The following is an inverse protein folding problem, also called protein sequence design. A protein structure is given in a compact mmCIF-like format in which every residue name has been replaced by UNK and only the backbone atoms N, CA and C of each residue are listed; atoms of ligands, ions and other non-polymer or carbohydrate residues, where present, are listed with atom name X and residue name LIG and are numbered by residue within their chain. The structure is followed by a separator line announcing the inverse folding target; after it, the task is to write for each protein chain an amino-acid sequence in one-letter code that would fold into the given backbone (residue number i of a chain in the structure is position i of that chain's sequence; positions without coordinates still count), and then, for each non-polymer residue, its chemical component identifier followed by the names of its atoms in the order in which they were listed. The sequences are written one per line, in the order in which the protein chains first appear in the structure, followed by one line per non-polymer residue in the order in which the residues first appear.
data_IF_760934167351
#
_entry.id   IF_760934167351
#
_cell.length_a   1.000
_cell.length_b   1.000
_cell.length_c   1.000
_cell.angle_alpha   90.00
_cell.angle_beta   90.00
_cell.angle_gamma   90.00
#
_symmetry.space_group_name_H-M   'P 1'
#
loop_
_entity.id
_entity.type
_entity.pdbx_description
1 polymer ?
#
# COMPACT_ATOMS: atom_id res chain seq x y z
N UNK A 1 0.66 -2.44 34.17
CA UNK A 1 2.04 -2.59 34.31
C UNK A 1 2.77 -1.17 33.88
N UNK A 2 3.76 -0.73 34.84
CA UNK A 2 4.62 0.38 34.79
C UNK A 2 4.72 0.97 33.26
N UNK A 3 5.05 2.01 32.47
CA UNK A 3 5.57 2.31 31.57
C UNK A 3 7.16 1.90 31.13
N UNK A 4 7.39 2.76 32.50
CA UNK A 4 9.41 2.01 32.33
C UNK A 4 9.44 0.60 32.37
N UNK A 5 8.55 -0.37 32.77
CA UNK A 5 8.83 -1.75 33.46
C UNK A 5 7.97 -2.22 31.48
N UNK A 6 7.55 -2.09 30.73
CA UNK A 6 6.85 -1.70 29.46
C UNK A 6 8.04 -1.51 28.64
N UNK A 7 8.79 -0.72 28.43
CA UNK A 7 9.68 0.03 27.59
C UNK A 7 10.86 -0.80 27.70
N UNK A 8 11.12 -1.43 29.25
CA UNK A 8 12.74 -2.06 29.18
C UNK A 8 12.20 -3.58 29.16
N UNK A 9 11.11 -4.20 29.07
CA UNK A 9 11.03 -5.66 28.27
C UNK A 9 11.00 -5.91 27.14
N UNK A 10 10.40 -4.52 26.31
CA UNK A 10 10.30 -4.74 24.97
C UNK A 10 11.66 -4.04 24.82
N UNK A 11 12.27 -3.87 24.86
CA UNK A 11 14.23 -3.33 24.52
C UNK A 11 14.70 -4.73 25.00
N UNK A 12 14.75 -5.45 25.94
CA UNK A 12 15.80 -6.51 26.13
C UNK A 12 14.76 -7.90 25.04
N UNK A 13 13.92 -7.68 24.63
CA UNK A 13 13.46 -8.60 23.78
C UNK A 13 13.77 -8.47 22.76
N UNK A 14 13.85 -6.81 22.02
CA UNK A 14 14.33 -6.69 20.65
C UNK A 14 15.82 -6.79 20.63
N UNK A 15 16.48 -6.71 21.66
CA UNK A 15 17.83 -7.06 21.70
C UNK A 15 18.37 -8.66 21.02
N UNK A 16 17.37 -9.64 21.42
CA UNK A 16 17.46 -10.84 21.68
C UNK A 16 17.19 -11.44 20.17
N UNK A 17 15.74 -10.91 19.96
CA UNK A 17 14.98 -11.66 19.05
C UNK A 17 14.76 -10.95 18.11
N UNK A 18 14.82 -9.13 18.24
CA UNK A 18 14.20 -8.40 17.11
C UNK A 18 14.40 -8.52 15.80
N UNK A 19 13.80 -7.87 14.94
CA UNK A 19 14.71 -8.39 13.56
C UNK A 19 15.25 -6.83 13.11
N UNK A 20 16.62 -7.51 12.57
CA UNK A 20 18.24 -6.14 12.54
C UNK A 20 18.38 -6.10 11.15
N UNK A 21 18.26 -7.14 10.53
CA UNK A 21 18.65 -7.13 8.90
C UNK A 21 17.86 -6.96 8.14
N UNK A 22 17.04 -6.26 8.20
CA UNK A 22 15.72 -5.69 6.82
C UNK A 22 16.44 -4.96 5.96
N UNK A 23 16.58 -4.86 4.65
CA UNK A 23 17.10 -3.67 3.85
C UNK A 23 17.32 -2.64 4.22
N UNK A 24 16.09 -1.71 4.84
CA UNK A 24 15.42 -0.06 5.21
C UNK A 24 16.11 0.03 7.04
N UNK A 25 16.65 -1.05 7.18
CA UNK A 25 17.42 -0.94 8.80
C UNK A 25 18.93 -0.91 8.74
N UNK A 26 19.40 -1.29 7.29
CA UNK A 26 20.85 -1.64 7.42
C UNK A 26 21.04 -0.08 6.58
N UNK A 27 21.78 0.81 7.42
CA UNK A 27 22.66 2.37 6.81
C UNK A 27 21.21 2.98 6.77
N UNK A 28 20.83 3.48 7.71
CA UNK A 28 19.52 4.07 7.69
C UNK A 28 19.76 5.64 7.58
N UNK A 29 18.44 5.75 6.39
CA UNK A 29 18.81 7.82 5.95
C UNK A 29 17.09 7.40 6.25
N UNK A 30 16.73 9.14 6.26
CA UNK A 30 15.37 9.19 6.35
C UNK A 30 14.54 9.05 5.18
N UNK A 31 15.26 9.07 3.95
CA UNK A 31 14.92 8.43 2.66
C UNK A 31 14.75 6.83 2.68
N UNK A 32 15.38 5.89 3.01
CA UNK A 32 15.42 4.89 3.00
C UNK A 32 14.29 4.25 4.00
N UNK A 33 13.99 5.28 5.13
CA UNK A 33 13.05 4.69 6.26
C UNK A 33 11.76 4.98 5.55
N UNK A 34 11.50 6.19 5.14
CA UNK A 34 10.32 6.74 4.71
C UNK A 34 9.57 6.01 3.53
N UNK A 35 10.66 5.31 2.47
CA UNK A 35 10.47 5.09 1.55
C UNK A 35 9.81 3.53 1.90
N UNK A 36 10.39 2.78 2.87
CA UNK A 36 9.94 1.40 3.20
C UNK A 36 8.99 2.06 4.05
N UNK A 37 8.32 2.35 4.88
CA UNK A 37 7.30 2.97 6.05
C UNK A 37 6.02 3.05 4.71
N UNK A 38 6.44 4.17 3.90
CA UNK A 38 5.90 4.08 2.19
C UNK A 38 4.76 2.33 2.11
N UNK A 39 5.97 1.67 2.00
CA UNK A 39 5.72 0.35 1.18
C UNK A 39 4.87 -0.63 2.13
N UNK A 40 5.05 -0.67 3.38
CA UNK A 40 4.70 -1.33 4.43
C UNK A 40 3.30 -0.89 4.99
N UNK A 41 2.87 0.25 4.66
CA UNK A 41 1.37 0.43 4.91
C UNK A 41 0.48 -0.33 4.14
N UNK A 42 -0.17 -1.41 4.76
CA UNK A 42 -0.80 -2.58 4.76
C UNK A 42 -0.55 -3.38 3.96
N UNK A 43 0.66 -3.79 3.39
CA UNK A 43 1.65 -4.49 3.04
C UNK A 43 2.88 -5.33 3.74
N UNK A 44 2.68 -7.33 3.53
CA UNK A 44 3.77 -7.71 4.29
C UNK A 44 5.04 -7.34 4.08
N UNK A 45 5.78 -7.73 5.09
CA UNK A 45 7.41 -7.09 4.79
C UNK A 45 8.06 -8.35 3.93
N UNK A 46 7.64 -9.69 3.81
CA UNK A 46 8.07 -10.16 2.74
C UNK A 46 7.84 -9.85 0.99
N UNK A 47 6.11 -9.55 0.84
CA UNK A 47 5.99 -8.60 -0.30
C UNK A 47 6.69 -7.71 -0.51
N UNK A 48 7.19 -6.24 0.77
CA UNK A 48 8.18 -5.22 0.20
C UNK A 48 9.31 -5.56 0.04
N UNK A 49 10.09 -6.90 0.64
CA UNK A 49 11.95 -6.46 0.57
C UNK A 49 12.18 -6.56 -0.81
N UNK A 50 11.53 -7.29 -1.40
CA UNK A 50 12.01 -7.03 -3.72
C UNK A 50 11.52 -5.85 -4.17
N UNK A 51 10.62 -5.29 -3.41
CA UNK A 51 10.52 -3.53 -4.00
C UNK A 51 11.02 -2.77 -3.49
N UNK A 52 11.45 -2.81 -2.35
CA UNK A 52 12.46 -1.97 -1.34
C UNK A 52 13.96 -2.32 -2.27
N UNK A 53 14.21 -3.14 -2.40
CA UNK A 53 15.61 -3.44 -3.51
C UNK A 53 15.68 -2.51 -4.92
N UNK A 54 15.04 -2.93 -5.28
CA UNK A 54 14.58 -2.79 -6.95
C UNK A 54 14.32 -1.33 -6.67
N UNK A 55 13.42 -0.70 -6.01
CA UNK A 55 13.08 0.98 -5.97
C UNK A 55 14.71 1.47 -5.74
N UNK A 56 15.24 1.10 -4.43
CA UNK A 56 16.34 1.66 -4.10
C UNK A 56 17.87 2.01 -5.22
N UNK A 57 17.94 0.59 -6.17
CA UNK A 57 18.27 0.32 -6.81
C UNK A 57 18.04 1.61 -8.29
N UNK A 58 16.85 1.62 -8.22
CA UNK A 58 16.40 2.77 -9.51
C UNK A 58 16.49 3.81 -8.91
N UNK A 59 16.15 4.57 -8.22
CA UNK A 59 16.19 5.37 -7.11
C UNK A 59 16.89 5.44 -5.75
N UNK A 60 17.99 5.38 -5.77
CA UNK A 60 19.09 5.92 -4.52
C UNK A 60 18.75 7.00 -3.93
N UNK A 61 18.30 8.15 -4.20
CA UNK A 61 18.33 8.99 -3.84
C UNK A 61 16.79 9.84 -3.69
N UNK A 62 16.12 10.90 -2.90
CA UNK A 62 14.88 11.01 -2.74
C UNK A 62 15.07 12.31 -4.39
N UNK A 63 15.83 12.84 -4.84
CA UNK A 63 16.26 13.62 -5.87
C UNK A 63 15.80 12.96 -7.39
N UNK A 64 16.41 11.91 -7.28
CA UNK A 64 15.92 10.83 -8.17
C UNK A 64 14.81 9.97 -8.65
N UNK A 65 14.68 9.84 -7.35
CA UNK A 65 12.63 9.45 -7.12
C UNK A 65 11.99 10.88 -8.09
N UNK A 66 12.34 12.23 -7.13
CA UNK A 66 11.50 13.32 -7.43
C UNK A 66 11.60 13.58 -9.12
N UNK A 67 12.80 13.44 -9.73
CA UNK A 67 13.04 13.73 -11.34
C UNK A 67 12.70 12.53 -11.81
N UNK A 68 11.92 11.53 -11.87
CA UNK A 68 11.45 10.44 -12.45
C UNK A 68 10.35 10.66 -12.92
N UNK A 69 9.95 10.36 -13.99
CA UNK A 69 8.63 10.60 -14.83
C UNK A 69 7.58 9.29 -13.35
N UNK A 70 6.42 10.18 -13.59
CA UNK A 70 5.33 9.23 -12.79
C UNK A 70 4.83 8.18 -13.48
N UNK A 71 5.08 7.28 -14.52
CA UNK A 71 4.59 6.37 -15.27
C UNK A 71 5.89 5.04 -14.90
N UNK A 72 6.85 5.91 -14.07
CA UNK A 72 7.81 4.83 -13.93
C UNK A 72 8.10 4.80 -12.60
N UNK A 73 7.58 5.49 -12.01
CA UNK A 73 7.36 5.11 -10.30
C UNK A 73 6.31 4.08 -10.30
N UNK A 74 5.01 4.30 -11.10
CA UNK A 74 3.75 3.57 -10.77
C UNK A 74 4.26 2.13 -11.48
N UNK A 75 4.79 2.10 -12.58
CA UNK A 75 5.58 1.00 -13.25
C UNK A 75 6.23 -0.24 -12.33
N UNK A 76 6.87 0.22 -11.35
CA UNK A 76 7.84 -0.38 -10.43
C UNK A 76 6.71 -0.49 -9.26
N UNK A 77 5.83 0.54 -9.02
CA UNK A 77 5.08 0.23 -8.20
C UNK A 77 3.70 -0.89 -7.93
N UNK A 78 3.77 -1.36 -9.25
CA UNK A 78 2.83 -2.78 -10.07
C UNK A 78 3.06 -3.99 -8.91
N UNK A 79 1.71 -4.32 -8.64
CA UNK A 79 1.57 -5.41 -7.66
C UNK A 79 1.46 -5.23 -6.13
N UNK A 80 2.24 -3.90 -5.61
CA UNK A 80 2.32 -3.64 -4.49
C UNK A 80 0.83 -2.76 -3.96
N UNK A 81 -0.02 -2.51 -4.71
CA UNK A 81 -1.60 -2.01 -4.25
C UNK A 81 -1.36 -0.34 -3.89
N UNK A 82 -2.45 0.08 -3.71
CA UNK A 82 -2.80 1.06 -2.82
C UNK A 82 -1.49 2.27 -4.19
N UNK A 83 -2.04 2.30 -5.26
CA UNK A 83 -1.42 3.12 -5.63
C UNK A 83 -1.19 5.01 -5.32
N UNK A 84 -2.45 5.17 -4.30
CA UNK A 84 -2.50 6.65 -4.30
C UNK A 84 -1.02 7.04 -3.68
N UNK A 85 -0.63 5.66 -2.44
CA UNK A 85 0.85 5.92 -1.96
C UNK A 85 1.93 6.21 -2.92
N UNK A 86 1.86 5.72 -4.03
CA UNK A 86 2.78 5.90 -5.16
C UNK A 86 3.24 7.54 -5.65
N UNK A 87 1.51 8.03 -5.81
CA UNK A 87 1.78 8.90 -6.05
C UNK A 87 1.78 10.17 -5.29
N UNK A 88 1.68 9.59 -3.65
CA UNK A 88 2.22 10.59 -2.82
C UNK A 88 3.56 10.73 -2.75
N UNK A 89 3.87 9.79 -2.57
CA UNK A 89 5.50 9.52 -2.35
C UNK A 89 5.90 10.37 -3.64
N UNK A 90 5.82 10.36 -4.77
CA UNK A 90 6.66 10.98 -5.85
C UNK A 90 6.62 12.75 -5.70
N UNK A 91 4.88 12.77 -4.96
CA UNK A 91 4.72 14.53 -5.07
C UNK A 91 5.59 15.10 -3.61
N UNK A 92 5.70 13.97 -2.57
CA UNK A 92 6.45 14.39 -1.82
C UNK A 92 7.63 14.22 -1.49
N UNK A 93 8.28 13.70 -2.81
CA UNK A 93 10.08 13.48 -3.31
C UNK A 93 10.31 14.63 -3.74
N UNK A 94 9.37 15.27 -4.83
CA UNK A 94 9.02 16.52 -5.43
C UNK A 94 9.05 17.67 -5.18
N UNK A 95 8.49 17.60 -3.55
CA UNK A 95 8.25 18.53 -2.38
C UNK A 95 9.55 18.82 -1.56
N UNK A 96 10.03 17.38 -1.35
CA UNK A 96 11.32 17.33 -0.48
C UNK A 96 12.54 18.46 -1.71
N UNK A 97 12.87 17.70 -3.15
CA UNK A 97 13.25 18.50 -3.79
C UNK A 97 13.63 19.76 -3.47
N UNK A 98 12.27 20.40 -4.34
CA UNK A 98 12.29 21.47 -4.08
C UNK A 98 12.23 22.40 -3.11
N UNK A 99 11.62 22.24 -2.06
CA UNK A 99 11.44 23.09 -0.75
C UNK A 99 12.69 22.88 0.31
N UNK A 100 13.14 22.13 0.52
CA UNK A 100 14.00 21.60 1.29
C UNK A 100 15.56 20.92 0.53
N UNK A 101 15.96 21.36 -1.26
CA UNK A 101 17.01 21.25 -1.75
C UNK A 101 17.70 19.63 -2.08
N UNK A 102 16.72 18.92 -1.73
CA UNK A 102 16.77 17.26 -1.86
C UNK A 102 17.02 16.75 -0.53
N UNK A 103 17.31 17.28 0.43
CA UNK A 103 17.74 17.00 1.82
C UNK A 103 15.94 17.03 2.36
N UNK A 104 16.05 15.54 3.32
CA UNK A 104 14.61 15.04 3.96
C UNK A 104 14.22 15.84 5.16
N UNK A 105 13.50 16.82 5.53
CA UNK A 105 13.01 17.38 6.69
C UNK A 105 13.28 16.16 7.59
N UNK A 106 13.75 16.96 8.97
CA UNK A 106 14.18 16.62 10.12
C UNK A 106 13.32 17.04 11.67
N UNK A 107 12.31 17.96 10.94
CA UNK A 107 11.27 18.32 12.02
C UNK A 107 9.54 17.68 11.78
N UNK A 108 8.96 17.34 12.32
CA UNK A 108 8.14 16.76 12.91
C UNK A 108 6.64 17.52 11.78
N UNK A 109 6.75 18.54 12.09
CA UNK A 109 5.43 20.04 11.35
C UNK A 109 6.04 19.80 9.60
N UNK A 110 7.31 19.85 9.54
CA UNK A 110 7.78 19.44 7.82
C UNK A 110 7.95 17.61 7.50
N UNK A 111 7.85 16.98 7.67
CA UNK A 111 7.57 16.01 7.19
C UNK A 111 5.73 15.02 7.66
N UNK A 112 4.97 15.61 8.51
CA UNK A 112 3.95 15.58 8.60
C UNK A 112 2.77 16.32 7.54
N UNK A 113 3.30 17.47 6.99
CA UNK A 113 3.00 18.31 5.85
C UNK A 113 3.14 17.73 4.27
N UNK A 114 4.37 16.40 4.63
CA UNK A 114 4.20 15.85 3.78
C UNK A 114 3.14 14.90 2.55
N UNK A 115 2.72 15.02 1.63
CA UNK A 115 1.68 13.95 0.69
C UNK A 115 1.44 12.42 1.34
N UNK A 116 0.87 12.03 2.43
CA UNK A 116 0.53 10.53 2.25
C UNK A 116 1.50 10.14 3.66
N UNK A 117 2.22 11.22 4.28
CA UNK A 117 2.45 11.12 5.47
C UNK A 117 1.65 11.83 6.36
N UNK A 118 0.91 10.24 7.20
CA UNK A 118 0.44 10.70 8.60
C UNK A 118 1.02 11.06 9.60
N UNK A 119 0.69 11.20 11.17
CA UNK A 119 1.20 11.23 12.33
C UNK A 119 2.05 10.21 12.16
N UNK A 120 1.43 8.96 12.69
CA UNK A 120 2.75 7.82 12.90
C UNK A 120 4.13 7.09 11.93
N UNK A 121 3.66 7.82 10.34
CA UNK A 121 4.30 8.02 9.77
C UNK A 121 5.88 8.57 9.93
N UNK A 122 5.37 9.75 10.27
CA UNK A 122 5.90 11.04 10.57
C UNK A 122 6.79 10.41 12.08
N UNK A 123 6.45 9.72 13.06
CA UNK A 123 7.10 9.65 13.71
C UNK A 123 8.17 8.25 13.66
N UNK A 124 7.94 7.76 12.90
CA UNK A 124 8.16 6.66 12.50
C UNK A 124 9.62 6.77 11.54
N UNK A 125 9.35 7.58 10.59
CA UNK A 125 10.64 8.27 10.10
C UNK A 125 11.37 8.74 10.99
N UNK A 126 11.38 9.54 11.76
CA UNK A 126 12.37 10.65 12.27
C UNK A 126 12.86 9.71 13.78
N UNK A 127 11.72 9.08 14.44
CA UNK A 127 12.55 8.08 15.46
C UNK A 127 13.55 6.91 15.22
N UNK A 128 12.95 6.52 14.00
CA UNK A 128 13.90 5.33 13.09
C UNK A 128 14.74 5.93 12.57
N UNK A 129 15.06 6.95 11.40
CA UNK A 129 16.49 7.10 11.09
C UNK A 129 17.21 7.93 12.13
N UNK A 130 16.65 9.09 12.84
CA UNK A 130 17.66 10.17 13.67
C UNK A 130 17.25 10.03 15.05
N UNK A 131 16.59 9.12 15.70
CA UNK A 131 16.24 8.44 16.86
C UNK A 131 15.72 9.84 17.78
N UNK A 132 14.62 10.10 17.52
CA UNK A 132 13.81 11.70 18.01
C UNK A 132 13.29 11.00 18.78
N UNK A 133 12.79 11.66 19.67
CA UNK A 133 11.61 11.00 20.64
C UNK A 133 10.05 11.12 20.49
N UNK A 134 9.65 10.22 19.29
CA UNK A 134 8.36 10.64 18.54
C UNK A 134 7.94 8.97 18.60
N UNK A 135 6.46 9.06 19.40
CA UNK A 135 5.82 7.25 19.39
C UNK A 135 5.31 7.50 17.63
N UNK A 136 4.72 6.02 17.96
CA UNK A 136 4.24 5.94 16.97
C UNK A 136 2.72 5.19 17.05
N UNK A 137 1.73 4.50 16.26
CA UNK A 137 0.61 4.08 16.36
C UNK A 137 0.53 3.27 15.16
N UNK A 138 1.02 2.50 14.44
CA UNK A 138 0.12 1.62 13.18
C UNK A 138 -0.35 0.48 13.59
N UNK A 139 -0.92 -0.45 13.14
CA UNK A 139 -2.05 -1.51 12.97
C UNK A 139 -1.78 -2.56 13.91
N UNK A 140 0.08 -2.62 14.07
CA UNK A 140 0.78 -3.51 15.04
C UNK A 140 0.59 -2.82 16.77
N UNK A 141 1.20 -2.01 16.87
CA UNK A 141 0.77 -0.92 17.66
C UNK A 141 -0.22 -1.32 18.01
N UNK A 142 -1.16 -0.68 17.45
CA UNK A 142 -2.86 -0.57 17.89
C UNK A 142 -3.16 -1.69 18.64
N UNK A 143 -2.67 -2.63 18.12
CA UNK A 143 -3.09 -4.15 18.23
C UNK A 143 -2.42 -4.53 19.94
N UNK A 144 -1.17 -4.35 19.88
CA UNK A 144 -0.13 -4.78 21.09
C UNK A 144 -0.51 -3.92 22.60
N UNK A 145 -0.88 -2.67 22.29
CA UNK A 145 -1.51 -1.67 23.55
C UNK A 145 -2.80 -1.80 23.72
N UNK A 146 -4.17 -2.06 22.78
CA UNK A 146 -5.02 -2.48 22.55
C UNK A 146 -5.72 -3.74 23.84
N UNK A 147 -4.34 -4.56 23.85
CA UNK A 147 -4.79 -6.12 24.41
C UNK A 147 -3.63 -5.89 25.71
N UNK A 148 -2.55 -5.44 25.93
CA UNK A 148 -1.43 -5.20 27.31
C UNK A 148 -2.81 -3.83 27.90
N UNK A 149 -2.81 -3.63 27.75
CA UNK A 149 -3.82 -2.40 28.34
C UNK A 149 -5.55 -2.43 28.22
N UNK A 150 -5.78 -3.48 27.94
CA UNK A 150 -7.78 -4.24 27.75
C UNK A 150 -8.34 -2.75 27.06
N UNK A 151 -7.32 -1.97 26.08
CA UNK A 151 -8.65 -1.25 25.45
C UNK A 151 -9.73 -1.31 24.85
N UNK A 152 -10.69 -1.31 24.83
CA UNK A 152 -12.13 -1.78 24.43
C UNK A 152 -12.06 -0.70 23.34
N UNK A 153 -13.37 -0.93 22.24
CA UNK A 153 -13.64 -0.11 21.46
C UNK A 153 -12.78 -0.42 19.97
N UNK A 154 -13.78 -0.01 18.79
CA UNK A 154 -12.56 0.35 17.34
C UNK A 154 -11.90 1.43 17.31
N UNK A 155 -10.86 1.17 16.95
CA UNK A 155 -9.51 2.18 16.98
C UNK A 155 -10.10 2.77 16.29
N UNK A 156 -10.84 2.98 14.93
CA UNK A 156 -11.31 4.34 14.03
C UNK A 156 -12.36 5.24 14.79
N UNK A 157 -13.03 4.82 16.19
CA UNK A 157 -13.67 5.84 16.64
C UNK A 157 -12.22 6.94 17.10
N UNK A 158 -12.61 8.30 17.10
CA UNK A 158 -11.51 9.26 17.68
C UNK A 158 -11.02 9.11 19.17
N UNK A 159 -12.45 8.62 20.12
CA UNK A 159 -12.13 8.37 21.59
C UNK A 159 -11.10 7.34 21.72
N UNK A 160 -11.39 6.40 21.10
CA UNK A 160 -10.49 5.11 20.74
C UNK A 160 -8.74 5.18 20.95
N UNK A 161 -9.04 5.97 19.50
CA UNK A 161 -7.89 6.15 18.50
C UNK A 161 -6.42 6.95 20.07
N UNK A 162 -7.79 8.36 20.24
CA UNK A 162 -6.95 9.06 21.39
C UNK A 162 -6.49 8.93 22.69
N UNK A 163 -6.99 7.81 22.85
CA UNK A 163 -6.71 6.73 24.25
C UNK A 163 -5.58 6.04 23.56
N UNK A 164 -5.25 5.04 22.79
CA UNK A 164 -4.53 4.63 22.38
C UNK A 164 -2.82 5.57 21.85
N UNK A 165 -3.22 6.40 21.13
CA UNK A 165 -1.86 7.67 20.74
C UNK A 165 -1.47 8.32 22.43
N UNK A 166 -1.99 8.32 23.50
CA UNK A 166 -1.50 8.80 25.31
C UNK A 166 -0.98 7.60 24.92
N UNK A 167 -1.37 5.95 25.50
CA UNK A 167 -0.74 5.17 25.75
C UNK A 167 0.57 4.85 24.84
N UNK A 168 0.30 4.98 23.70
CA UNK A 168 1.71 4.78 23.10
C UNK A 168 2.77 6.06 23.35
N UNK A 169 2.63 7.14 23.68
CA UNK A 169 3.09 8.39 24.28
C UNK A 169 3.92 8.04 25.34
N UNK A 170 3.25 7.33 26.24
CA UNK A 170 3.52 7.08 27.82
C UNK A 170 4.15 6.64 27.83
N UNK A 171 4.40 5.13 26.77
CA UNK A 171 5.17 3.73 27.13
C UNK A 171 6.29 3.68 25.97
N UNK A 172 6.70 4.64 25.02
CA UNK A 172 7.56 5.72 24.41
C UNK A 172 9.02 6.09 25.04
N UNK A 173 9.77 5.50 24.94
CA UNK A 173 11.30 6.15 25.92
C UNK A 173 11.76 7.50 24.86
N UNK A 174 12.31 7.53 25.71
CA UNK A 174 13.13 8.94 25.11
C UNK A 174 14.63 8.33 24.14
N UNK A 175 15.22 7.56 25.01
CA UNK A 175 16.08 6.71 25.42
C UNK A 175 16.20 5.33 24.54
N UNK A 176 16.45 5.18 23.69
CA UNK A 176 16.37 3.90 22.89
C UNK A 176 15.59 3.89 21.97
N UNK A 177 14.55 4.89 21.47
CA UNK A 177 13.10 5.13 20.74
C UNK A 177 12.78 4.58 19.70
N UNK A 178 14.57 4.40 18.68
CA UNK A 178 14.63 3.72 17.46
C UNK A 178 14.56 2.67 17.68
N UNK A 179 15.06 1.62 18.37
CA UNK A 179 14.72 -0.04 19.04
C UNK A 179 13.37 0.11 19.24
N UNK A 180 12.69 0.59 20.35
CA UNK A 180 11.47 0.85 20.87
C UNK A 180 10.18 0.84 19.94
N UNK A 181 10.36 1.36 18.90
CA UNK A 181 9.20 2.09 17.90
C UNK A 181 9.25 0.57 16.96
N UNK A 182 10.56 0.34 16.84
CA UNK A 182 10.85 -1.14 15.68
C UNK A 182 10.49 -1.98 16.46
N UNK A 183 10.66 -2.78 17.79
CA UNK A 183 10.17 -3.66 18.65
C UNK A 183 8.37 -3.76 19.03
N UNK A 184 7.93 -2.32 18.88
CA UNK A 184 6.69 -2.40 18.56
C UNK A 184 6.04 -3.19 17.15
N UNK A 185 6.68 -2.69 16.20
CA UNK A 185 6.39 -3.26 15.40
C UNK A 185 6.18 -4.69 14.97
N UNK A 186 7.37 -5.13 15.20
CA UNK A 186 8.12 -6.62 15.28
C UNK A 186 6.89 -7.87 16.33
N UNK A 187 7.04 -7.12 17.58
CA UNK A 187 6.16 -7.43 18.58
C UNK A 187 4.38 -8.11 17.71
N UNK A 188 3.84 -6.61 17.40
CA UNK A 188 2.99 -7.35 16.65
C UNK A 188 2.86 -8.06 15.73
N UNK A 189 3.63 -7.97 14.75
CA UNK A 189 4.09 -8.65 12.87
C UNK A 189 3.90 -9.89 13.43
N UNK A 190 4.74 -10.43 14.81
CA UNK A 190 5.55 -11.82 14.66
C UNK A 190 5.37 -13.01 16.34
N UNK A 191 4.37 -11.83 17.28
CA UNK A 191 4.17 -12.21 18.67
C UNK A 191 3.00 -12.19 19.03
N UNK A 192 2.33 -10.98 18.58
CA UNK A 192 1.14 -10.89 19.49
C UNK A 192 -0.01 -10.31 18.19
N UNK A 193 0.57 -12.01 17.22
CA UNK A 193 -0.99 -11.20 15.65
C UNK A 193 -2.08 -11.40 15.91
N UNK A 194 -2.44 -11.12 14.99
CA UNK A 194 -4.17 -11.15 14.81
C UNK A 194 -4.67 -12.18 15.24
N UNK A 195 -4.61 -13.28 14.57
CA UNK A 195 -4.99 -14.79 15.40
C UNK A 195 -4.12 -15.34 16.30
N UNK A 196 -4.58 -16.28 16.85
CA UNK A 196 -3.48 -17.28 17.53
C UNK A 196 -2.28 -16.41 17.96
N UNK A 197 -2.26 -15.14 19.03
CA UNK A 197 -0.80 -14.95 19.65
C UNK A 197 -0.14 -15.57 20.39
N UNK A 198 0.89 -15.32 20.12
CA UNK A 198 2.19 -16.50 21.36
C UNK A 198 2.39 -16.00 22.32
N UNK A 199 1.11 -15.64 23.15
CA UNK A 199 1.59 -15.59 24.20
C UNK A 199 2.46 -15.71 25.57
N UNK A 200 2.62 -17.17 25.33
CA UNK A 200 4.12 -17.79 26.08
C UNK A 200 5.66 -17.57 25.85
N UNK A 201 5.57 -16.59 24.74
CA UNK A 201 6.49 -16.10 23.86
C UNK A 201 6.74 -14.73 24.15
N UNK A 202 5.59 -13.65 24.45
CA UNK A 202 5.48 -12.51 24.76
C UNK A 202 6.26 -11.73 25.48
N UNK A 203 6.92 -10.63 25.46
CA UNK A 203 7.97 -10.74 26.75
C UNK A 203 6.69 -9.46 27.98
N UNK A 204 5.56 -8.78 27.27
CA UNK A 204 4.97 -8.12 27.96
C UNK A 204 3.90 -9.35 28.87
N UNK A 205 3.91 -10.55 28.63
CA UNK A 205 3.23 -11.77 28.90
C UNK A 205 2.34 -11.24 30.60
N UNK A 206 3.30 -11.30 31.31
CA UNK A 206 3.21 -11.06 33.04
C UNK A 206 2.88 -9.87 33.33
N UNK A 207 2.54 -8.95 32.53
CA UNK A 207 1.49 -7.61 32.99
C UNK A 207 0.12 -6.89 31.82
N UNK A 208 0.54 -8.42 30.86
CA UNK A 208 -1.08 -7.90 29.54
C UNK A 208 -2.14 -8.55 30.24
N UNK A 209 -3.34 -7.31 30.44
CA UNK A 209 -4.48 -7.90 31.04
C UNK A 209 -4.88 -8.84 29.61
N UNK A 210 -5.08 -8.39 28.51
CA UNK A 210 -5.54 -9.47 27.82
C UNK A 210 -5.15 -10.89 27.84
N UNK A 211 -4.26 -11.10 28.26
CA UNK A 211 -3.15 -12.81 28.10
C UNK A 211 -3.45 -13.04 29.53
N UNK A 212 -4.22 -12.51 30.92
CA UNK A 212 -4.36 -13.20 32.30
C UNK A 212 -5.52 -13.27 32.26
N UNK A 213 -6.65 -12.60 31.20
CA UNK A 213 -7.85 -12.97 31.40
C UNK A 213 -8.63 -13.60 30.10
N UNK A 214 -7.20 -14.00 28.99
CA UNK A 214 -7.37 -15.23 28.01
C UNK A 214 -8.84 -14.18 26.72
N UNK A 215 -8.11 -13.05 26.69
CA UNK A 215 -9.47 -12.36 26.07
C UNK A 215 -8.86 -11.46 24.95
N UNK A 216 -7.68 -11.98 24.74
CA UNK A 216 -7.16 -11.15 23.26
C UNK A 216 -7.80 -10.88 21.92
N UNK A 217 -9.22 -11.97 21.82
CA UNK A 217 -10.00 -11.91 20.63
C UNK A 217 -10.93 -10.59 20.86
N UNK A 218 -11.04 -10.21 22.14
CA UNK A 218 -12.05 -8.93 22.28
C UNK A 218 -11.10 -7.74 21.71
N UNK A 219 -9.92 -7.49 21.59
CA UNK A 219 -8.86 -6.55 21.04
C UNK A 219 -8.46 -6.68 20.16
N UNK A 220 -7.96 -5.56 19.63
CA UNK A 220 -8.58 -4.19 19.45
C UNK A 220 -10.18 -4.64 19.21
N UNK A 221 -10.92 -3.70 19.26
CA UNK A 221 -12.53 -3.81 18.80
C UNK A 221 -12.57 -3.61 17.39
N UNK A 222 -13.53 -4.56 16.74
CA UNK A 222 -13.66 -4.91 15.39
C UNK A 222 -14.26 -3.31 15.00
N UNK A 223 -13.91 -3.34 13.46
CA UNK A 223 -14.36 -2.57 12.85
C UNK A 223 -16.34 -2.87 12.43
N UNK A 224 -17.14 -2.03 12.73
CA UNK A 224 -18.36 -2.40 12.53
C UNK A 224 -18.51 -2.97 10.87
N UNK A 225 -19.27 -3.90 10.87
CA UNK A 225 -19.85 -4.28 9.62
C UNK A 225 -20.28 -3.29 8.79
N UNK A 226 -20.04 -3.46 7.83
CA UNK A 226 -20.40 -2.61 6.64
C UNK A 226 -20.56 -3.43 5.02
N UNK A 227 -21.88 -3.47 5.17
CA UNK A 227 -22.26 -4.05 3.35
C UNK A 227 -21.59 -3.25 2.16
N UNK A 228 -20.27 -3.99 1.39
CA UNK A 228 -19.57 -3.71 0.55
C UNK A 228 -20.37 -3.44 -0.76
N UNK A 229 -20.55 -2.32 -0.76
CA UNK A 229 -21.57 -2.18 -2.25
C UNK A 229 -21.23 -3.11 -3.66
N UNK A 230 -21.96 -3.68 -4.60
CA UNK A 230 -21.46 -4.44 -5.60
C UNK A 230 -21.66 -3.82 -6.84
N UNK A 231 -20.28 -3.56 -7.55
CA UNK A 231 -20.24 -3.12 -9.31
C UNK A 231 -20.45 -4.15 -10.49
N UNK A 232 -20.73 -3.65 -11.31
CA UNK A 232 -20.25 -4.50 -12.61
C UNK A 232 -19.52 -3.37 -13.54
N UNK A 233 -18.39 -3.80 -14.10
CA UNK A 233 -17.79 -3.30 -15.04
C UNK A 233 -17.34 -3.99 -16.29
N UNK A 234 -17.59 -3.85 -17.94
CA UNK A 234 -17.07 -4.17 -18.71
C UNK A 234 -15.98 -3.71 -19.15
N UNK A 235 -14.73 -4.63 -19.21
CA UNK A 235 -13.42 -4.28 -19.80
C UNK A 235 -13.28 -4.62 -21.30
N UNK A 236 -13.17 -4.04 -21.97
CA UNK A 236 -13.16 -3.76 -23.48
C UNK A 236 -11.40 -4.29 -23.98
N UNK A 237 -11.36 -5.49 -23.92
CA UNK A 237 -9.91 -6.14 -24.53
C UNK A 237 -9.58 -5.60 -26.00
N UNK A 238 -9.67 -4.90 -26.61
CA UNK A 238 -9.18 -4.55 -28.13
C UNK A 238 -7.79 -4.97 -28.39
N UNK A 239 -7.70 -6.18 -29.32
CA UNK A 239 -6.23 -6.53 -29.41
C UNK A 239 -6.03 -6.56 -30.88
N UNK A 240 -5.13 -5.89 -31.74
CA UNK A 240 -4.38 -6.08 -32.92
C UNK A 240 -2.80 -6.90 -33.21
N UNK A 241 -3.00 -8.04 -33.46
CA UNK A 241 -2.05 -8.98 -33.36
C UNK A 241 -1.38 -9.06 -31.64
N UNK A 242 -0.07 -8.73 -31.73
CA UNK A 242 0.23 -9.11 -30.16
C UNK A 242 0.06 -7.75 -29.33
N UNK A 243 -0.57 -6.69 -29.83
CA UNK A 243 -0.72 -5.28 -29.21
C UNK A 243 -2.16 -5.52 -28.28
N UNK A 244 -2.31 -4.54 -27.54
CA UNK A 244 -3.93 -4.03 -26.82
C UNK A 244 -3.70 -3.38 -26.13
N UNK A 245 -5.03 -2.52 -26.62
CA UNK A 245 -5.17 -1.04 -26.50
C UNK A 245 -5.70 -0.98 -24.85
N UNK A 246 -4.85 -0.19 -24.44
CA UNK A 246 -4.85 0.77 -22.63
C UNK A 246 -4.96 1.89 -22.50
N UNK A 247 -6.28 2.62 -21.94
CA UNK A 247 -5.86 4.40 -21.68
C UNK A 247 -5.65 4.46 -20.32
N UNK A 248 -4.88 5.48 -20.43
CA UNK A 248 -4.58 6.27 -18.79
C UNK A 248 -5.61 6.34 -17.75
N UNK A 249 -6.15 6.33 -16.78
CA UNK A 249 -7.33 6.79 -16.25
C UNK A 249 -6.75 8.08 -15.74
N UNK A 250 -7.67 9.12 -15.39
CA UNK A 250 -7.68 10.29 -15.03
C UNK A 250 -6.96 10.09 -13.45
N UNK A 251 -5.89 11.40 -13.12
CA UNK A 251 -5.05 10.92 -12.25
C UNK A 251 -5.74 10.67 -10.44
N UNK A 252 -7.43 10.98 -10.62
CA UNK A 252 -7.64 10.76 -8.87
C UNK A 252 -8.77 9.79 -9.28
N UNK A 253 -9.57 9.24 -8.12
CA UNK A 253 -10.55 8.20 -8.34
C UNK A 253 -10.21 7.02 -8.30
N UNK A 254 -10.58 5.58 -9.08
CA UNK A 254 -10.17 4.86 -8.94
C UNK A 254 -9.25 4.14 -10.00
N UNK A 255 -7.90 3.89 -9.18
CA UNK A 255 -6.67 3.12 -10.46
C UNK A 255 -5.99 4.44 -10.80
N UNK A 256 -6.21 5.87 -10.21
CA UNK A 256 -5.83 6.93 -10.86
C UNK A 256 -4.51 6.92 -11.36
N UNK A 257 -4.44 7.32 -12.73
CA UNK A 257 -2.99 7.42 -13.26
C UNK A 257 -2.62 6.34 -13.64
N UNK A 258 -3.40 5.43 -13.90
CA UNK A 258 -2.54 3.78 -14.21
C UNK A 258 -3.45 3.36 -15.57
N UNK A 259 -2.81 2.64 -16.05
CA UNK A 259 -3.70 2.17 -17.95
C UNK A 259 -4.10 1.29 -17.21
N UNK A 260 -4.86 0.97 -17.82
CA UNK A 260 -6.76 0.57 -17.99
C UNK A 260 -7.02 0.08 -19.29
N UNK A 261 -7.62 -1.00 -19.46
CA UNK A 261 -9.01 -1.54 -20.36
C UNK A 261 -9.80 -0.41 -20.41
N UNK A 262 -10.40 0.11 -21.28
CA UNK A 262 -11.34 0.73 -22.06
C UNK A 262 -13.27 -0.16 -20.92
N UNK A 263 -13.17 0.68 -19.84
CA UNK A 263 -13.98 0.27 -18.75
C UNK A 263 -15.77 1.34 -19.28
N UNK A 264 -16.80 -0.04 -19.11
CA UNK A 264 -17.69 0.32 -19.30
C UNK A 264 -19.00 0.25 -18.27
N UNK A 265 -20.10 0.82 -18.05
CA UNK A 265 -20.82 0.21 -16.57
C UNK A 265 -22.25 -0.89 -17.39
N UNK A 266 -22.05 -0.78 -18.50
CA UNK A 266 -23.09 -1.55 -19.45
C UNK A 266 -22.10 -2.40 -21.02
N UNK A 267 -23.04 -3.26 -21.35
CA UNK A 267 -22.49 -3.80 -22.90
C UNK A 267 -23.00 -3.23 -23.81
N UNK A 268 -24.38 -2.28 -23.38
CA UNK A 268 -25.20 -1.15 -24.76
C UNK A 268 -23.90 -0.16 -24.92
N UNK A 269 -23.25 0.47 -23.59
CA UNK A 269 -22.46 1.69 -23.90
C UNK A 269 -21.36 1.36 -24.26
N UNK A 270 -20.60 0.40 -23.87
CA UNK A 270 -19.36 -0.37 -24.76
C UNK A 270 -19.53 -0.53 -26.52
N UNK A 271 -20.82 -1.11 -26.84
CA UNK A 271 -21.46 -1.09 -28.27
C UNK A 271 -21.81 0.20 -28.65
N UNK A 272 -22.04 1.28 -28.40
CA UNK A 272 -21.63 2.33 -28.80
C UNK A 272 -20.79 2.85 -28.50
N UNK A 273 -20.11 2.83 -27.91
CA UNK A 273 -18.82 3.04 -28.11
C UNK A 273 -17.73 3.00 -29.33
N UNK A 274 -17.78 1.09 -29.25
CA UNK A 274 -17.52 0.88 -30.22
C UNK A 274 -17.83 1.17 -32.04
N UNK A 275 -19.44 1.59 -31.94
CA UNK A 275 -20.03 1.78 -33.10
C UNK A 275 -19.46 3.46 -33.67
N UNK A 276 -19.42 4.39 -32.36
CA UNK A 276 -18.66 5.27 -32.93
C UNK A 276 -17.19 5.71 -33.42
N UNK A 277 -16.73 4.32 -32.99
CA UNK A 277 -15.31 4.82 -33.76
C UNK A 277 -15.27 4.09 -34.91
N UNK A 278 -16.31 3.35 -35.66
CA UNK A 278 -16.54 2.47 -36.71
C UNK A 278 -16.16 0.87 -36.52
N UNK A 279 -15.67 0.47 -35.02
CA UNK A 279 -14.79 -0.37 -34.90
C UNK A 279 -16.18 -1.72 -35.15
N UNK A 280 -16.24 -2.97 -35.95
CA UNK A 280 -16.79 -3.97 -36.04
C UNK A 280 -16.48 -4.69 -34.86
N UNK A 281 -17.95 -4.93 -34.25
CA UNK A 281 -17.91 -6.07 -32.96
C UNK A 281 -18.44 -7.64 -33.40
N UNK A 282 -18.57 -7.69 -34.66
CA UNK A 282 -18.84 -9.23 -34.96
C UNK A 282 -18.29 -9.98 -34.26
N UNK A 283 -16.99 -10.00 -34.00
CA UNK A 283 -15.87 -11.15 -33.39
C UNK A 283 -16.00 -10.82 -32.05
N UNK A 284 -16.82 -9.72 -31.33
CA UNK A 284 -16.74 -9.37 -29.88
C UNK A 284 -17.28 -10.47 -29.03
N UNK A 285 -16.20 -11.82 -27.60
CA UNK A 285 -16.50 -12.67 -27.43
C UNK A 285 -15.89 -12.03 -25.75
N UNK A 286 -17.43 -12.69 -24.82
CA UNK A 286 -16.91 -12.42 -23.51
C UNK A 286 -15.70 -13.46 -22.79
N UNK A 287 -14.89 -13.55 -22.38
CA UNK A 287 -14.00 -14.15 -21.41
C UNK A 287 -14.82 -14.34 -19.87
N UNK A 288 -13.94 -15.30 -18.82
CA UNK A 288 -14.50 -15.52 -17.94
C UNK A 288 -14.61 -14.45 -17.13
N UNK A 289 -15.52 -14.14 -16.16
CA UNK A 289 -15.90 -12.79 -15.79
C UNK A 289 -15.02 -13.34 -14.12
N UNK A 290 -14.82 -12.15 -13.26
CA UNK A 290 -14.18 -12.32 -12.05
C UNK A 290 -14.62 -11.13 -10.64
N UNK A 291 -14.76 -11.10 -9.86
CA UNK A 291 -14.54 -10.61 -8.86
C UNK A 291 -13.57 -10.39 -8.57
N UNK A 292 -13.35 -8.70 -8.39
CA UNK A 292 -12.09 -7.63 -8.04
C UNK A 292 -12.39 -7.02 -6.72
N UNK A 293 -11.94 -7.60 -5.42
CA UNK A 293 -12.42 -6.83 -4.02
C UNK A 293 -11.36 -5.75 -3.54
N UNK A 294 -11.93 -4.68 -3.25
CA UNK A 294 -11.46 -3.29 -2.61
C UNK A 294 -12.20 -3.28 -1.30
N UNK A 295 -11.11 -2.45 -0.69
CA UNK A 295 -11.42 -2.31 0.97
C UNK A 295 -13.07 -1.72 1.31
N UNK A 296 -13.87 -1.22 0.13
CA UNK A 296 -14.87 -0.23 0.36
C UNK A 296 -15.88 -0.37 -1.21
N UNK A 297 -15.85 -1.76 -1.54
CA UNK A 297 -16.71 -2.39 -2.91
C UNK A 297 -15.77 -3.26 -3.56
N UNK A 298 -17.22 -4.08 -3.87
CA UNK A 298 -16.61 -5.02 -5.14
C UNK A 298 -16.89 -5.07 -6.91
N UNK A 299 -15.84 -5.20 -7.47
CA UNK A 299 -15.85 -5.08 -8.80
C UNK A 299 -16.53 -6.60 -9.49
N UNK A 300 -17.31 -6.56 -10.10
CA UNK A 300 -17.25 -7.77 -11.01
C UNK A 300 -16.94 -7.20 -12.24
N UNK A 301 -15.99 -8.04 -12.79
CA UNK A 301 -15.31 -7.70 -13.84
C UNK A 301 -15.49 -8.29 -14.92
N UNK A 302 -16.24 -8.13 -16.32
CA UNK A 302 -16.53 -9.05 -17.39
C UNK A 302 -15.79 -8.55 -18.07
N UNK A 303 -14.70 -9.08 -18.69
CA UNK A 303 -13.85 -8.93 -20.18
C UNK A 303 -14.54 -9.52 -21.01
N UNK A 304 -14.53 -8.48 -22.18
CA UNK A 304 -15.19 -8.61 -23.26
C UNK A 304 -13.88 -8.22 -24.48
N UNK A 305 -13.25 -9.60 -25.28
CA UNK A 305 -12.17 -9.44 -25.76
C UNK A 305 -12.63 -8.98 -27.27
N UNK A 306 -11.83 -8.66 -28.24
CA UNK A 306 -12.41 -8.47 -29.61
C UNK A 306 -11.24 -8.10 -30.34
N UNK A 307 -10.36 -9.03 -31.25
CA UNK A 307 -9.53 -8.65 -32.91
C UNK A 307 -10.15 -7.87 -33.61
N UNK A 308 -9.19 -6.76 -33.76
CA UNK A 308 -9.05 -5.98 -34.79
C UNK A 308 -8.08 -5.97 -36.10
N UNK A 309 -9.14 -5.43 -36.90
CA UNK A 309 -7.64 -5.07 -38.13
C UNK A 309 -6.88 -4.76 -38.33
N UNK A 310 -7.56 -3.47 -37.78
CA UNK A 310 -6.84 -2.04 -37.87
C UNK A 310 -6.82 -0.71 -36.40
N UNK A 311 -6.19 0.22 -36.69
CA UNK A 311 -6.02 1.01 -35.21
C UNK A 311 -6.74 2.00 -35.89
N UNK A 312 -6.87 3.06 -36.38
CA UNK A 312 -6.80 4.21 -37.15
C UNK A 312 -8.43 4.63 -36.38
N UNK A 313 -8.74 4.36 -35.83
CA UNK A 313 -9.91 4.78 -34.74
C UNK A 313 -9.98 5.00 -33.45
N UNK A 314 -8.67 4.87 -32.87
CA UNK A 314 -8.30 4.65 -31.79
C UNK A 314 -7.14 5.71 -30.91
N UNK A 315 -6.54 6.27 -32.12
CA UNK A 315 -5.38 7.22 -31.91
C UNK A 315 -5.54 8.41 -31.31
N UNK A 316 -6.71 9.22 -31.22
CA UNK A 316 -7.14 10.60 -30.88
C UNK A 316 -7.80 10.44 -29.81
N UNK A 317 -7.81 10.05 -28.31
CA UNK A 317 -7.77 9.90 -27.13
C UNK A 317 -6.79 10.13 -26.40
N UNK A 318 -6.44 11.34 -26.09
CA UNK A 318 -5.27 11.67 -24.79
C UNK A 318 -4.73 10.34 -24.16
N UNK A 319 -3.29 9.99 -23.91
CA UNK A 319 -3.04 9.58 -22.84
C UNK A 319 -3.80 7.29 -22.82
N UNK A 320 -3.68 7.56 -24.23
CA UNK A 320 -3.51 6.02 -24.45
C UNK A 320 -2.43 5.00 -25.15
N UNK A 321 -2.44 4.11 -25.12
CA UNK A 321 -1.10 3.30 -25.85
C UNK A 321 -1.57 1.92 -26.31
N UNK A 322 -1.11 1.16 -27.73
CA UNK A 322 -1.41 -0.07 -27.58
C UNK A 322 0.00 -0.57 -26.95
N UNK A 323 0.04 -1.72 -26.02
CA UNK A 323 0.62 -2.35 -25.31
C UNK A 323 0.99 -3.38 -26.16
N UNK A 324 2.37 -3.42 -26.09
CA UNK A 324 3.27 -4.50 -26.45
C UNK A 324 2.93 -5.55 -25.76
N UNK A 325 2.89 -7.40 -26.07
CA UNK A 325 2.50 -7.91 -24.92
C UNK A 325 3.59 -8.83 -24.99
N UNK A 326 4.79 -8.15 -26.15
CA UNK A 326 6.13 -9.47 -25.92
C UNK A 326 6.84 -8.45 -25.73
N UNK A 327 7.04 -7.11 -25.70
CA UNK A 327 8.24 -6.01 -25.63
C UNK A 327 7.02 -4.91 -24.79
N UNK A 328 6.59 -5.42 -23.34
CA UNK A 328 5.85 -4.18 -22.75
C UNK A 328 7.02 -3.20 -22.85
N UNK A 329 6.07 -1.94 -22.28
CA UNK A 329 6.30 -0.61 -22.05
C UNK A 329 6.18 -0.66 -20.55
N UNK A 330 6.91 0.12 -19.99
CA UNK A 330 7.66 0.61 -18.61
C UNK A 330 6.01 1.40 -18.10
N UNK A 331 4.78 0.81 -18.15
CA UNK A 331 3.71 1.83 -17.23
C UNK A 331 3.18 0.96 -16.05
N UNK A 332 2.81 1.72 -15.41
CA UNK A 332 1.72 1.71 -14.26
C UNK A 332 -0.08 1.08 -14.69
N UNK A 333 0.41 -0.04 -13.94
CA UNK A 333 -1.13 -1.17 -14.39
C UNK A 333 -2.05 -1.62 -13.10
N UNK A 334 -2.96 -1.65 -13.24
CA UNK A 334 -4.12 -2.43 -12.25
C UNK A 334 -3.61 -3.87 -11.83
N UNK A 335 -3.72 -4.37 -11.08
CA UNK A 335 -3.79 -5.40 -10.54
C UNK A 335 -4.90 -6.62 -12.04
N UNK A 336 -6.27 -5.83 -11.93
CA UNK A 336 -7.00 -6.85 -12.70
C UNK A 336 -6.59 -6.89 -14.41
N UNK A 337 -5.83 -5.95 -14.57
CA UNK A 337 -5.36 -5.23 -15.97
C UNK A 337 -4.10 -6.24 -16.09
N UNK A 338 -3.00 -6.62 -15.39
CA UNK A 338 -1.69 -7.15 -15.58
C UNK A 338 -2.23 -8.79 -15.35
N UNK A 339 -3.12 -8.96 -14.82
CA UNK A 339 -4.33 -10.73 -14.78
C UNK A 339 -4.63 -10.75 -16.04
N UNK A 340 -5.35 -10.12 -16.83
CA UNK A 340 -5.58 -10.09 -18.32
C UNK A 340 -4.85 -10.06 -19.16
N UNK A 341 -3.88 -9.12 -19.41
CA UNK A 341 -2.46 -8.90 -19.93
C UNK A 341 -1.79 -10.40 -20.27
N UNK A 342 -1.71 -11.01 -18.68
CA UNK A 342 -1.16 -12.25 -18.32
C UNK A 342 -1.95 -13.10 -19.54
N UNK A 343 -2.96 -13.47 -19.35
CA UNK A 343 -4.17 -14.09 -19.76
C UNK A 343 -4.07 -13.94 -21.16
N UNK A 344 -4.00 -13.29 -22.12
CA UNK A 344 -3.78 -13.00 -23.20
C UNK A 344 -2.13 -12.90 -23.62
N UNK A 345 -1.24 -12.98 -22.90
CA UNK A 345 0.28 -13.55 -23.63
C UNK A 345 0.27 -15.37 -23.59
N UNK A 346 -0.25 -15.92 -22.44
CA UNK A 346 -0.47 -17.34 -22.20
C UNK A 346 -0.86 -17.95 -23.20
N UNK A 347 -1.96 -17.36 -24.32
CA UNK A 347 -3.09 -17.83 -25.18
C UNK A 347 -3.80 -19.03 -24.01
N UNK A 348 -4.17 -18.68 -22.71
CA UNK A 348 -5.15 -19.20 -21.89
C UNK A 348 -6.25 -19.54 -22.28
N UNK A 349 -7.41 -20.56 -22.83
CA UNK A 349 -8.73 -20.19 -22.71
C UNK A 349 -9.61 -20.13 -21.81
N UNK A 350 -9.75 -18.86 -22.05
CA UNK A 350 -11.15 -18.27 -21.59
C UNK A 350 -11.77 -19.30 -20.40
#
# INVERSE_FOLDING_TARGET
MQASQFSAQVLDWYDKYGRKTLPWQIDKTPYKVWLSEVMLQQTQVATVIPYFERFMARFPTVTDLANAPLDEVLHLWTGLGYYARARNLHKAAQQVATLHGGKFPETFEEIAALPGVGRSTAGAILSLSLGKHFPILDGNVKRVLARCYAVSGWPGKKEVENKLWSLSEQVTPAVGVERFNQAMMDLGAMICTRSKPKCSLCPLQNGCIAAANDSWSLYPGKKPKQTLPERTGYFLLLQHENEVFLAQRPPSGLWGGLYCFPQFADEESMRQWLAQRQINAGHLTQLTAFRHTFSHFHLDIVPMWLPVSSFTGCMDEGNALWYNLAQPPSVGLAAPVERLLQQLRTGAPV
#
